data_IF_529730038536
#
_entry.id   IF_529730038536
#
_cell.length_a   1.000
_cell.length_b   1.000
_cell.length_c   1.000
_cell.angle_alpha   90.00
_cell.angle_beta   90.00
_cell.angle_gamma   90.00
#
_symmetry.space_group_name_H-M   'P 1'
#
loop_
_entity.id
_entity.type
_entity.pdbx_description
1 polymer ?
#
# COMPACT_ATOMS: atom_id res chain seq x y z
N UNK A 1 -6.10 12.81 -3.66
CA UNK A 1 -5.82 12.40 -2.21
C UNK A 1 -5.74 10.62 -2.35
N UNK A 2 -6.61 9.83 -2.58
CA UNK A 2 -6.96 8.39 -2.24
C UNK A 2 -6.71 7.83 -3.67
N UNK A 3 -7.73 8.62 -4.92
CA UNK A 3 -7.86 8.04 -6.31
C UNK A 3 -6.59 8.35 -6.66
N UNK A 4 -5.02 8.73 -6.54
CA UNK A 4 -4.16 9.11 -7.11
C UNK A 4 -3.28 7.79 -6.62
N UNK A 5 -2.91 7.04 -5.73
CA UNK A 5 -2.65 5.82 -5.32
C UNK A 5 -3.37 4.71 -6.24
N UNK A 6 -4.74 4.51 -5.65
CA UNK A 6 -5.78 3.37 -6.08
C UNK A 6 -5.57 3.04 -7.16
N UNK A 7 -5.77 4.31 -8.31
CA UNK A 7 -5.87 4.42 -9.54
C UNK A 7 -4.52 3.60 -10.36
N UNK A 8 -3.44 3.90 -10.20
CA UNK A 8 -2.05 3.72 -11.17
C UNK A 8 -1.74 1.88 -10.19
N UNK A 9 -2.29 1.92 -8.89
CA UNK A 9 -1.76 0.64 -8.22
C UNK A 9 -2.28 -0.36 -8.88
N UNK A 10 -1.70 -1.32 -9.64
CA UNK A 10 -1.94 -2.61 -10.27
C UNK A 10 -1.84 -4.00 -9.55
N UNK A 11 -2.80 -4.48 -9.19
CA UNK A 11 -2.85 -6.03 -8.57
C UNK A 11 -2.17 -7.35 -8.84
N UNK A 12 -2.04 -7.16 -10.15
CA UNK A 12 -0.98 -8.11 -10.86
C UNK A 12 1.07 -7.50 -10.69
N UNK A 13 0.94 -6.22 -10.88
CA UNK A 13 2.26 -5.44 -10.89
C UNK A 13 2.84 -6.20 -9.53
N UNK A 14 4.16 -7.12 -9.89
CA UNK A 14 4.74 -7.80 -8.48
C UNK A 14 4.80 -6.47 -7.44
N UNK A 15 5.95 -5.43 -8.05
CA UNK A 15 6.42 -4.56 -7.23
C UNK A 15 5.38 -3.67 -6.51
N UNK A 16 4.33 -3.00 -7.48
CA UNK A 16 3.08 -2.57 -6.47
C UNK A 16 2.68 -3.31 -5.80
N UNK A 17 2.16 -4.66 -5.55
CA UNK A 17 2.04 -5.54 -4.72
C UNK A 17 2.72 -5.83 -3.05
N UNK A 18 4.30 -5.61 -3.48
CA UNK A 18 5.50 -6.10 -2.49
C UNK A 18 5.55 -4.82 -1.90
N UNK A 19 5.34 -3.91 -2.81
CA UNK A 19 5.76 -2.37 -2.00
C UNK A 19 4.15 -2.24 -1.11
N UNK A 20 2.84 -2.57 -1.29
CA UNK A 20 1.66 -2.57 -0.37
C UNK A 20 1.67 -3.64 0.62
N UNK A 21 2.36 -4.45 0.63
CA UNK A 21 2.84 -5.83 2.00
C UNK A 21 3.43 -5.17 2.64
N UNK A 22 4.86 -4.71 2.35
CA UNK A 22 5.86 -3.75 3.51
C UNK A 22 5.07 -2.72 3.82
N UNK A 23 4.40 -1.70 3.23
CA UNK A 23 3.25 -0.75 3.92
C UNK A 23 2.23 -0.93 4.99
N UNK A 24 1.76 -2.03 5.08
CA UNK A 24 0.79 -2.98 5.71
C UNK A 24 1.47 -3.39 6.75
N UNK A 25 3.07 -3.98 6.48
CA UNK A 25 3.67 -4.33 7.42
C UNK A 25 4.20 -2.86 8.36
N UNK A 26 4.43 -1.55 8.19
CA UNK A 26 4.86 -1.03 9.10
C UNK A 26 3.71 -0.18 9.50
N UNK A 27 2.49 0.02 9.06
CA UNK A 27 1.44 0.12 9.35
C UNK A 27 1.08 -0.28 10.59
N UNK A 28 1.05 -1.76 10.58
CA UNK A 28 0.73 -2.70 11.78
C UNK A 28 1.79 -2.37 12.98
N UNK A 29 3.05 -1.89 12.67
CA UNK A 29 3.99 -2.06 13.78
C UNK A 29 4.11 -0.29 14.45
N UNK A 30 3.39 0.18 13.41
CA UNK A 30 2.76 2.07 14.15
C UNK A 30 1.56 1.92 15.19
N UNK A 31 0.96 0.83 14.73
CA UNK A 31 -0.33 0.44 15.73
C UNK A 31 -0.01 0.03 16.84
N UNK A 32 1.32 -0.61 17.00
CA UNK A 32 1.56 -1.36 18.16
C UNK A 32 2.42 -0.42 19.14
N UNK A 33 2.31 0.46 18.40
CA UNK A 33 3.59 1.58 19.69
C UNK A 33 4.83 1.65 19.06
N UNK A 34 5.63 1.37 18.37
CA UNK A 34 6.92 1.20 17.48
C UNK A 34 6.95 2.64 17.35
N UNK A 35 7.61 3.25 17.90
CA UNK A 35 8.36 5.25 17.80
C UNK A 35 9.08 5.25 16.73
N UNK A 36 9.83 4.30 16.43
CA UNK A 36 10.93 4.38 14.94
C UNK A 36 10.42 4.16 13.48
N UNK A 37 9.23 4.07 13.89
CA UNK A 37 8.67 4.23 12.36
C UNK A 37 8.40 5.30 11.61
N UNK A 38 9.03 5.30 10.62
CA UNK A 38 9.07 6.11 9.38
C UNK A 38 7.83 6.35 8.46
N UNK A 39 6.49 6.65 8.70
CA UNK A 39 5.47 6.38 7.49
C UNK A 39 5.44 7.21 6.46
N UNK A 40 6.30 8.15 6.85
CA UNK A 40 6.05 9.00 5.52
C UNK A 40 7.17 8.41 4.21
N UNK A 41 8.23 8.06 4.72
CA UNK A 41 9.30 7.30 3.72
C UNK A 41 8.37 5.90 3.74
N UNK A 42 8.11 5.10 4.14
CA UNK A 42 7.16 3.77 3.54
C UNK A 42 6.19 4.04 2.66
N UNK A 43 5.33 5.58 2.57
CA UNK A 43 4.74 5.98 1.52
C UNK A 43 5.35 6.34 0.44
N UNK A 44 6.45 7.53 0.60
CA UNK A 44 7.12 8.03 -0.45
C UNK A 44 8.04 6.83 -1.30
N UNK A 45 8.16 5.56 -0.68
CA UNK A 45 8.95 4.62 -1.89
C UNK A 45 7.97 3.78 -2.63
N UNK A 46 6.68 4.11 -3.23
CA UNK A 46 5.79 3.94 -3.72
C UNK A 46 6.09 3.44 -5.07
N UNK A 47 6.37 2.35 -5.60
CA UNK A 47 6.59 2.15 -7.24
C UNK A 47 5.51 2.77 -8.13
N UNK A 48 4.31 3.53 -7.78
CA UNK A 48 3.44 3.60 -8.52
C UNK A 48 3.58 5.22 -9.56
N UNK A 49 3.25 4.39 -10.93
CA UNK A 49 3.35 5.53 -11.70
C UNK A 49 2.51 7.07 -11.40
N UNK A 50 3.32 7.87 -11.59
CA UNK A 50 3.11 9.45 -11.04
C UNK A 50 3.61 9.92 -9.48
N UNK A 51 4.18 8.58 -9.23
CA UNK A 51 4.75 9.23 -7.95
C UNK A 51 3.83 9.53 -6.92
N UNK A 52 2.62 9.49 -6.72
CA UNK A 52 1.19 9.76 -5.74
C UNK A 52 2.47 10.65 -4.44
N UNK A 53 2.18 11.11 -3.71
CA UNK A 53 2.44 11.22 -1.84
C UNK A 53 0.97 12.05 -0.90
N UNK A 54 1.87 11.79 -0.29
CA UNK A 54 0.43 12.19 0.76
C UNK A 54 1.16 13.67 1.87
N UNK A 55 0.60 14.74 1.32
CA UNK A 55 0.77 15.93 2.44
C UNK A 55 0.76 15.63 3.87
N UNK A 56 -0.22 15.05 4.20
CA UNK A 56 -0.46 14.06 5.64
C UNK A 56 -0.62 12.79 5.81
N UNK A 57 0.59 12.40 6.56
CA UNK A 57 0.61 10.59 6.72
C UNK A 57 -0.79 10.46 7.56
N UNK A 58 -1.60 11.18 8.18
CA UNK A 58 -3.13 10.83 8.95
C UNK A 58 -3.96 10.80 7.81
N UNK A 59 -3.99 10.56 6.88
CA UNK A 59 -4.70 10.44 5.60
C UNK A 59 -4.64 9.23 4.81
N UNK A 60 -3.46 8.92 5.53
CA UNK A 60 -2.99 7.74 4.57
C UNK A 60 -3.83 6.02 5.24
N UNK A 61 -4.67 5.99 6.10
CA UNK A 61 -5.38 5.25 6.73
C UNK A 61 -6.66 4.81 5.63
N UNK A 62 -6.84 6.28 5.50
CA UNK A 62 -7.98 5.62 4.27
C UNK A 62 -7.34 5.45 2.72
N UNK A 63 -6.37 5.91 2.27
CA UNK A 63 -5.97 5.26 1.06
C UNK A 63 -5.15 3.77 1.13
N UNK A 64 -5.15 3.35 2.51
CA UNK A 64 -4.54 2.03 2.41
C UNK A 64 -5.86 1.17 2.25
N UNK A 65 -6.78 1.53 3.05
CA UNK A 65 -8.57 0.76 3.13
C UNK A 65 -8.75 0.49 1.53
N UNK A 66 -8.95 1.53 0.55
CA UNK A 66 -9.19 1.49 -0.53
C UNK A 66 -7.68 0.11 -1.30
N UNK A 67 -6.48 0.53 -1.21
CA UNK A 67 -5.85 0.05 -1.87
C UNK A 67 -6.05 -1.73 -1.19
N UNK A 68 -6.48 -1.64 0.08
CA UNK A 68 -6.77 -3.10 0.37
C UNK A 68 -8.19 -3.85 -0.12
N UNK A 69 -8.91 -2.98 -0.13
CA UNK A 69 -10.43 -3.28 -0.80
C UNK A 69 -10.10 -3.67 -2.36
N UNK A 70 -9.38 -3.10 -2.86
CA UNK A 70 -8.68 -3.05 -4.49
C UNK A 70 -8.12 -4.65 -4.73
N UNK A 71 -7.36 -4.74 -3.91
CA UNK A 71 -5.85 -5.86 -3.95
C UNK A 71 -7.07 -7.03 -3.46
N UNK A 72 -7.96 -7.37 -2.28
CA UNK A 72 -8.79 -7.99 -1.76
C UNK A 72 -9.60 -8.99 -2.72
N UNK A 73 -10.45 -7.59 -3.62
CA UNK A 73 -11.14 -7.71 -4.53
C UNK A 73 -10.71 -8.62 -5.49
N UNK A 74 -9.61 -8.40 -6.15
CA UNK A 74 -8.90 -8.68 -7.08
C UNK A 74 -7.96 -10.55 -6.99
N UNK A 75 -7.64 -10.77 -6.04
CA UNK A 75 -7.09 -12.12 -5.23
C UNK A 75 -8.87 -12.84 -5.06
N UNK A 76 -9.50 -12.08 -4.94
CA UNK A 76 -10.55 -13.47 -4.88
C UNK A 76 -11.09 -13.84 -6.40
N UNK A 77 -10.92 -12.85 -7.24
CA UNK A 77 -11.15 -13.03 -8.31
C UNK A 77 -9.99 -13.52 -9.42
N UNK A 78 -9.27 -14.12 -8.67
CA UNK A 78 -7.67 -14.57 -9.31
C UNK A 78 -7.09 -13.71 -10.06
N UNK A 79 -7.38 -11.89 -10.01
CA UNK A 79 -6.67 -11.22 -10.86
C UNK A 79 -5.77 -10.33 -10.20
N UNK A 80 -4.58 -11.07 -9.59
CA UNK A 80 -3.86 -10.37 -8.51
C UNK A 80 -2.02 -11.23 -8.70
N UNK A 81 -1.39 -10.46 -8.59
CA UNK A 81 0.09 -10.92 -8.43
C UNK A 81 -0.13 -11.44 -6.52
N UNK A 82 0.00 -12.67 -5.95
CA UNK A 82 -0.05 -13.54 -5.26
C UNK A 82 1.45 -13.70 -4.61
N UNK A 83 1.95 -12.73 -3.79
CA UNK A 83 3.58 -13.07 -2.85
C UNK A 83 3.95 -14.34 -2.15
N UNK A 84 4.56 -15.46 -2.90
CA UNK A 84 4.67 -16.63 -2.90
C UNK A 84 5.69 -16.49 -1.26
N UNK A 85 5.89 -16.90 -0.50
CA UNK A 85 6.66 -17.35 0.71
C UNK A 85 7.65 -18.25 0.46
N UNK A 86 7.77 -18.55 -0.63
CA UNK A 86 9.64 -19.12 -0.78
C UNK A 86 10.42 -18.58 -0.40
#
# INVERSE_FOLDING_TARGET
MATEFVKPFDCKNEAHVMWFKSLGETMVKSLNGDKKINMAAAIDENPLPGKPRVQNVMDFPYVHFQLAMKYSTAVLNGDAFIPNTK
#
